data_IF_753347330191
#
_entry.id   IF_753347330191
#
_cell.length_a   1.000
_cell.length_b   1.000
_cell.length_c   1.000
_cell.angle_alpha   90.00
_cell.angle_beta   90.00
_cell.angle_gamma   90.00
#
_symmetry.space_group_name_H-M   'P 1'
#
loop_
_entity.id
_entity.type
_entity.pdbx_description
1 polymer ?
#
# COMPACT_ATOMS: atom_id res chain seq x y z
N UNK A 1 -18.09 18.30 24.21
CA UNK A 1 -18.79 17.75 22.98
C UNK A 1 -18.85 18.30 21.57
N UNK A 2 -19.07 19.37 21.98
CA UNK A 2 -19.02 20.36 20.49
C UNK A 2 -18.32 20.75 19.42
N UNK A 3 -17.31 20.75 20.41
CA UNK A 3 -16.19 20.80 19.77
C UNK A 3 -15.74 19.21 19.16
N UNK A 4 -15.98 18.12 19.60
CA UNK A 4 -15.41 16.80 19.14
C UNK A 4 -16.50 16.69 17.84
N UNK A 5 -17.42 17.10 17.73
CA UNK A 5 -18.39 16.79 16.97
C UNK A 5 -17.89 18.15 15.75
N UNK A 6 -17.25 19.44 15.95
CA UNK A 6 -16.85 20.18 15.21
C UNK A 6 -15.66 19.38 14.59
N UNK A 7 -14.86 19.25 15.02
CA UNK A 7 -13.54 18.43 14.71
C UNK A 7 -14.09 17.59 13.77
N UNK A 8 -14.87 16.09 14.43
CA UNK A 8 -15.39 15.16 13.54
C UNK A 8 -15.77 15.53 12.56
N UNK A 9 -15.90 16.81 11.76
CA UNK A 9 -17.20 17.05 11.01
C UNK A 9 -15.97 17.64 10.42
N UNK A 10 -15.05 18.14 10.79
CA UNK A 10 -14.00 19.01 9.63
C UNK A 10 -12.91 17.98 9.25
N UNK A 11 -12.52 16.94 9.48
CA UNK A 11 -12.09 15.70 9.22
C UNK A 11 -12.63 14.44 8.63
N UNK A 12 -14.08 14.61 8.52
CA UNK A 12 -14.96 13.21 7.66
C UNK A 12 -15.47 14.32 6.77
N UNK A 13 -15.84 15.30 6.44
CA UNK A 13 -16.69 16.09 5.28
C UNK A 13 -15.65 16.07 4.39
N UNK A 14 -14.74 16.94 4.39
CA UNK A 14 -13.30 17.33 3.35
C UNK A 14 -13.46 15.72 2.21
N UNK A 15 -12.99 14.57 3.32
CA UNK A 15 -12.79 13.00 2.06
C UNK A 15 -14.22 12.65 1.75
N UNK A 16 -15.64 12.96 2.21
CA UNK A 16 -16.49 12.68 2.01
C UNK A 16 -16.76 13.66 0.25
N UNK A 17 -16.50 14.60 0.72
CA UNK A 17 -16.98 15.63 -0.67
C UNK A 17 -15.97 15.20 -1.91
N UNK A 18 -14.68 14.73 -1.60
CA UNK A 18 -13.52 14.96 -2.47
C UNK A 18 -14.32 13.24 -3.18
N UNK A 19 -14.32 12.29 -2.47
CA UNK A 19 -15.13 10.52 -2.75
C UNK A 19 -15.99 11.23 -3.33
N UNK A 20 -17.27 12.25 -3.84
CA UNK A 20 -18.24 12.61 -4.35
C UNK A 20 -17.58 13.00 -5.63
N UNK A 21 -16.75 13.70 -5.58
CA UNK A 21 -16.33 14.14 -6.90
C UNK A 21 -15.46 13.37 -7.83
N UNK A 22 -15.03 12.00 -7.12
CA UNK A 22 -14.21 10.93 -7.54
C UNK A 22 -14.89 9.56 -7.83
N UNK A 23 -16.58 9.34 -7.82
CA UNK A 23 -16.75 8.54 -8.37
C UNK A 23 -16.84 7.31 -7.03
N UNK A 24 -16.66 7.97 -5.99
CA UNK A 24 -17.33 6.94 -4.55
C UNK A 24 -15.82 6.14 -4.92
N UNK A 25 -14.43 6.35 -5.44
CA UNK A 25 -13.49 5.17 -6.02
C UNK A 25 -13.02 4.95 -4.37
N UNK A 26 -12.69 5.73 -3.46
CA UNK A 26 -12.48 4.94 -2.32
C UNK A 26 -13.62 3.78 -1.59
N UNK A 27 -14.83 4.24 -1.63
CA UNK A 27 -15.77 2.99 -1.73
C UNK A 27 -15.38 2.31 -2.06
N UNK A 28 -15.64 2.25 -3.33
CA UNK A 28 -15.69 0.92 -4.45
C UNK A 28 -14.70 0.25 -3.80
N UNK A 29 -12.97 0.93 -3.71
CA UNK A 29 -12.09 -0.02 -3.58
C UNK A 29 -12.16 -0.81 -2.01
N UNK A 30 -12.69 -0.19 -0.81
CA UNK A 30 -12.84 -0.65 0.29
C UNK A 30 -13.97 -1.61 0.07
N UNK A 31 -14.87 -1.80 -0.76
CA UNK A 31 -15.92 -2.38 -1.23
C UNK A 31 -15.21 -4.19 -1.55
N UNK A 32 -14.40 -3.72 -2.61
CA UNK A 32 -13.66 -4.68 -3.42
C UNK A 32 -12.82 -5.66 -2.17
N UNK A 33 -12.06 -4.66 -1.35
CA UNK A 33 -10.86 -4.95 -0.54
C UNK A 33 -11.95 -6.11 0.62
N UNK A 34 -13.28 -5.76 1.30
CA UNK A 34 -13.94 -6.20 2.13
C UNK A 34 -14.78 -7.36 1.49
N UNK A 35 -14.01 -7.75 0.00
CA UNK A 35 -15.18 -8.93 -0.33
C UNK A 35 -16.63 -8.78 -0.71
N UNK A 36 -17.11 -7.16 -0.31
CA UNK A 36 -18.50 -7.29 -0.22
C UNK A 36 -19.22 -7.19 -1.94
N UNK A 37 -18.74 -7.36 -3.17
CA UNK A 37 -18.72 -7.49 -4.44
C UNK A 37 -19.38 -9.02 -4.81
N UNK A 38 -19.17 -10.05 -4.32
CA UNK A 38 -20.16 -11.42 -4.23
C UNK A 38 -20.95 -11.46 -3.26
N UNK A 39 -21.74 -10.39 -2.82
CA UNK A 39 -22.65 -10.55 -1.62
C UNK A 39 -21.51 -10.55 0.36
N UNK A 40 -22.81 -11.05 0.51
CA UNK A 40 -22.52 -10.86 2.18
C UNK A 40 -22.93 -12.41 2.79
N UNK A 41 -21.57 -13.28 3.11
CA UNK A 41 -21.91 -14.12 3.27
C UNK A 41 -21.43 -14.59 4.96
N UNK A 42 -21.60 -15.63 5.73
CA UNK A 42 -21.26 -16.00 7.20
C UNK A 42 -20.15 -17.51 6.80
N UNK A 43 -18.91 -17.08 7.21
CA UNK A 43 -17.65 -17.71 7.31
C UNK A 43 -17.01 -17.94 8.26
N UNK A 44 -17.26 -18.46 9.11
CA UNK A 44 -16.49 -18.75 10.57
C UNK A 44 -15.18 -18.71 10.55
N UNK A 45 -14.67 -19.72 9.60
CA UNK A 45 -13.29 -19.65 9.18
C UNK A 45 -12.38 -18.29 9.53
N UNK A 46 -13.37 -16.94 8.58
CA UNK A 46 -12.62 -15.68 8.26
C UNK A 46 -12.56 -14.97 9.99
N UNK A 47 -13.43 -15.23 10.54
CA UNK A 47 -13.48 -14.65 12.11
C UNK A 47 -12.60 -15.40 12.56
N UNK A 48 -12.39 -16.52 12.65
CA UNK A 48 -11.40 -17.49 13.27
C UNK A 48 -9.57 -16.32 13.07
N UNK A 49 -9.92 -15.99 11.19
CA UNK A 49 -8.47 -16.06 11.21
C UNK A 49 -8.29 -13.90 11.69
N UNK A 50 -9.39 -14.03 11.52
CA UNK A 50 -9.43 -12.36 12.16
C UNK A 50 -8.88 -11.99 13.20
N UNK A 51 -9.11 -13.05 13.89
CA UNK A 51 -8.70 -13.25 15.88
C UNK A 51 -7.74 -13.89 16.14
N UNK A 52 -7.09 -14.50 14.81
CA UNK A 52 -5.83 -15.73 14.92
C UNK A 52 -4.58 -14.18 14.56
N UNK A 53 -4.83 -13.47 13.45
CA UNK A 53 -4.29 -12.45 12.72
C UNK A 53 -4.02 -11.58 14.45
N UNK A 54 -4.67 -11.27 15.11
CA UNK A 54 -4.63 -10.19 16.19
C UNK A 54 -3.68 -11.06 17.13
N UNK A 55 -4.19 -12.14 17.37
CA UNK A 55 -3.49 -12.57 18.63
C UNK A 55 -1.98 -13.00 18.13
N UNK A 56 -1.57 -13.24 16.91
CA UNK A 56 -0.23 -13.35 16.77
C UNK A 56 0.46 -11.97 16.20
N UNK A 57 -0.02 -11.01 15.91
CA UNK A 57 0.13 -9.79 15.57
C UNK A 57 0.81 -8.61 17.03
N UNK A 58 -0.24 -8.72 17.71
CA UNK A 58 0.07 -8.15 19.23
C UNK A 58 1.27 -9.19 20.20
N UNK A 59 1.43 -10.57 19.74
CA UNK A 59 1.90 -11.54 20.55
C UNK A 59 0.80 -12.03 21.32
N UNK A 60 0.67 -13.50 21.60
CA UNK A 60 -0.42 -14.71 22.38
C UNK A 60 -0.82 -13.69 23.80
N UNK A 61 0.24 -13.30 24.41
CA UNK A 61 -0.07 -12.73 25.82
C UNK A 61 -0.85 -11.65 26.26
N UNK A 62 0.02 -10.75 25.29
CA UNK A 62 -0.56 -9.46 25.68
C UNK A 62 -1.81 -9.24 24.58
N UNK A 63 -1.66 -9.86 23.90
CA UNK A 63 -3.43 -9.82 23.24
C UNK A 63 -4.68 -10.66 23.82
N UNK A 64 -4.27 -11.58 24.78
CA UNK A 64 -5.12 -11.83 26.13
C UNK A 64 -5.21 -11.44 27.29
N UNK A 65 -4.10 -10.25 27.57
CA UNK A 65 -3.81 -9.20 28.59
C UNK A 65 -4.96 -8.16 28.51
N UNK A 66 -4.63 -7.74 26.55
CA UNK A 66 -5.88 -6.27 26.61
C UNK A 66 -7.38 -7.34 26.15
N UNK A 67 -7.24 -8.42 26.04
CA UNK A 67 -8.48 -8.91 25.73
C UNK A 67 -9.36 -9.12 27.25
N UNK A 68 -8.68 -9.52 27.96
CA UNK A 68 -8.92 -9.74 30.02
C UNK A 68 -9.46 -8.29 30.16
N UNK A 69 -8.51 -7.18 30.04
CA UNK A 69 -8.70 -5.69 30.47
C UNK A 69 -9.76 -4.91 29.96
N UNK A 70 -9.80 -5.25 28.47
CA UNK A 70 -11.39 -4.68 27.94
C UNK A 70 -12.49 -5.20 28.71
N UNK A 71 -12.88 -6.54 29.31
CA UNK A 71 -13.97 -7.52 29.34
C UNK A 71 -14.27 -6.84 30.63
N UNK A 72 -12.92 -6.90 31.82
CA UNK A 72 -12.72 -6.61 32.84
C UNK A 72 -13.13 -5.68 33.34
N UNK A 73 -12.93 -4.59 32.40
CA UNK A 73 -13.40 -2.93 32.54
C UNK A 73 -14.49 -2.55 32.21
N UNK A 74 -15.45 -4.10 31.84
CA UNK A 74 -16.98 -3.25 31.15
C UNK A 74 -17.41 -2.54 32.03
N UNK A 75 -17.72 -3.51 33.37
CA UNK A 75 -18.59 -3.16 34.74
C UNK A 75 -18.52 -1.53 35.22
N UNK A 76 -16.93 -1.03 34.93
CA UNK A 76 -16.95 0.44 34.98
C UNK A 76 -16.89 1.17 34.22
N UNK A 77 -17.67 0.75 32.77
CA UNK A 77 -17.96 1.58 31.91
C UNK A 77 -18.82 2.77 32.02
N UNK A 78 -19.97 2.37 32.80
CA UNK A 78 -20.77 3.38 33.26
C UNK A 78 -19.96 4.34 34.57
N UNK A 79 -19.36 3.67 35.09
CA UNK A 79 -18.95 4.34 36.24
C UNK A 79 -17.57 5.60 36.34
N UNK A 80 -16.92 5.51 35.10
CA UNK A 80 -15.81 6.17 34.86
C UNK A 80 -15.75 6.76 33.56
N UNK A 81 -15.90 8.26 33.60
CA UNK A 81 -15.86 9.09 32.16
C UNK A 81 -14.98 8.41 31.12
N UNK A 82 -13.12 8.04 31.94
CA UNK A 82 -12.37 7.33 31.33
C UNK A 82 -12.25 6.59 31.27
N UNK A 83 -12.74 5.58 31.94
CA UNK A 83 -13.17 4.20 30.95
C UNK A 83 -14.06 4.11 30.07
N UNK A 84 -15.31 4.43 30.04
CA UNK A 84 -16.54 4.95 29.18
C UNK A 84 -15.72 5.71 27.43
N UNK A 85 -14.72 6.65 27.87
CA UNK A 85 -14.57 7.34 27.02
C UNK A 85 -13.18 6.17 26.06
N UNK A 86 -12.15 5.40 26.82
CA UNK A 86 -11.58 4.58 26.04
C UNK A 86 -12.06 3.22 25.54
N UNK A 87 -13.28 2.73 26.09
CA UNK A 87 -13.88 1.66 25.83
C UNK A 87 -14.58 1.66 24.42
N UNK A 88 -15.07 3.50 24.11
CA UNK A 88 -16.17 3.80 23.12
C UNK A 88 -15.45 4.23 21.83
N UNK A 89 -14.34 4.24 22.39
CA UNK A 89 -12.92 4.92 21.16
C UNK A 89 -12.69 3.86 20.56
N UNK A 90 -12.31 3.14 20.89
CA UNK A 90 -12.31 1.46 20.14
C UNK A 90 -13.49 0.45 19.58
N UNK A 91 -14.38 0.46 20.63
CA UNK A 91 -14.68 -0.93 20.82
C UNK A 91 -16.25 -0.43 19.17
N UNK A 92 -16.31 0.65 19.14
CA UNK A 92 -17.37 0.85 17.48
C UNK A 92 -16.66 0.05 16.33
N UNK A 93 -14.96 0.64 16.47
CA UNK A 93 -14.12 0.18 15.52
C UNK A 93 -14.09 -0.95 15.15
N UNK A 94 -13.30 -1.72 16.22
CA UNK A 94 -13.19 -2.82 16.63
C UNK A 94 -14.80 -4.38 16.15
N UNK A 95 -15.87 -3.39 16.73
CA UNK A 95 -17.21 -4.04 16.35
C UNK A 95 -17.51 -3.83 15.00
N UNK A 96 -16.84 -3.05 14.03
CA UNK A 96 -17.05 -3.08 12.55
C UNK A 96 -16.71 -4.03 11.53
N UNK A 97 -15.18 -3.77 12.14
CA UNK A 97 -14.39 -4.60 11.09
C UNK A 97 -14.57 -6.35 11.90
N UNK A 98 -14.75 -6.60 13.10
CA UNK A 98 -15.18 -8.16 13.43
C UNK A 98 -16.61 -8.49 12.58
N UNK A 99 -17.75 -7.57 12.38
CA UNK A 99 -18.38 -7.76 11.38
C UNK A 99 -18.59 -7.84 10.09
N UNK A 100 -17.44 -7.13 9.58
CA UNK A 100 -16.59 -7.09 8.56
C UNK A 100 -16.38 -8.52 7.81
N UNK A 101 -15.65 -9.00 9.36
CA UNK A 101 -14.58 -10.60 9.32
C UNK A 101 -15.96 -11.42 9.29
N UNK A 102 -17.55 -11.43 9.41
CA UNK A 102 -18.04 -12.17 9.30
C UNK A 102 -17.99 -12.99 7.68
N UNK A 103 -18.13 -12.16 6.63
CA UNK A 103 -18.13 -11.94 5.24
C UNK A 103 -16.06 -12.16 4.69
N UNK A 104 -15.15 -11.47 5.26
CA UNK A 104 -13.54 -11.68 4.62
C UNK A 104 -13.39 -11.23 5.42
N UNK A 105 -12.13 -12.14 6.32
CA UNK A 105 -11.12 -11.62 7.15
C UNK A 105 -10.60 -9.92 6.84
N UNK A 106 -11.20 -8.65 7.92
CA UNK A 106 -10.50 -7.57 7.97
C UNK A 106 -9.19 -7.87 7.78
N UNK A 107 -7.85 -7.11 7.16
CA UNK A 107 -6.47 -7.01 7.52
C UNK A 107 -6.48 -6.28 8.91
N UNK A 108 -5.46 -6.80 9.73
CA UNK A 108 -5.62 -6.74 11.08
C UNK A 108 -4.62 -5.32 11.29
N UNK A 109 -4.75 -4.08 10.78
CA UNK A 109 -3.97 -3.05 10.70
C UNK A 109 -5.57 -2.24 10.29
N UNK A 110 -6.33 -2.84 10.18
CA UNK A 110 -7.73 -1.62 9.77
C UNK A 110 -8.38 -1.64 10.90
N UNK A 111 -8.31 -2.40 11.84
CA UNK A 111 -8.96 -1.45 13.97
C UNK A 111 -7.63 -1.27 14.57
N UNK A 112 -6.71 -1.50 13.91
CA UNK A 112 -5.63 -0.78 14.95
C UNK A 112 -5.76 -0.01 15.30
N UNK A 113 -6.36 1.33 15.36
CA UNK A 113 -7.06 2.38 15.75
C UNK A 113 -7.53 2.03 17.08
N UNK A 114 -8.76 0.87 17.25
CA UNK A 114 -9.26 0.26 18.22
C UNK A 114 -8.22 0.19 19.46
N UNK A 115 -7.36 -0.71 19.20
CA UNK A 115 -6.50 -1.45 20.22
C UNK A 115 -5.06 -0.49 21.14
N UNK A 116 -5.42 1.50 20.14
CA UNK A 116 -4.88 2.24 21.33
C UNK A 116 -5.91 2.70 22.43
N UNK A 117 -7.19 2.82 22.27
CA UNK A 117 -8.16 2.64 23.42
C UNK A 117 -8.22 1.21 24.22
N UNK A 118 -8.22 0.39 23.63
CA UNK A 118 -8.23 -1.04 24.41
C UNK A 118 -6.91 -1.16 24.90
N UNK A 119 -5.72 -0.46 24.75
CA UNK A 119 -4.41 -0.90 25.02
C UNK A 119 -4.01 0.01 26.34
N UNK A 120 -4.72 1.27 26.61
CA UNK A 120 -5.03 2.17 27.67
C UNK A 120 -6.09 1.71 28.57
N UNK A 121 -6.85 0.74 28.53
CA UNK A 121 -7.81 -0.12 29.13
C UNK A 121 -7.13 -0.78 30.20
N UNK A 122 -6.68 -2.21 29.30
CA UNK A 122 -5.52 -2.88 29.75
C UNK A 122 -4.58 -2.47 30.77
N UNK A 123 -3.87 -0.98 30.56
CA UNK A 123 -2.61 -1.02 31.48
C UNK A 123 -3.40 -0.61 32.88
N UNK A 124 -4.71 0.19 32.49
CA UNK A 124 -5.15 0.60 33.40
C UNK A 124 -6.13 -0.67 34.14
N UNK A 125 -6.65 -1.18 33.78
CA UNK A 125 -6.98 -2.58 34.83
C UNK A 125 -6.19 -3.33 35.27
N UNK A 126 -4.54 -3.56 35.08
CA UNK A 126 -3.91 -4.34 35.31
C UNK A 126 -2.81 -3.54 35.91
N UNK A 127 -3.26 -2.32 36.04
CA UNK A 127 -1.66 -1.49 36.75
C UNK A 127 -1.63 -2.04 38.25
N UNK A 128 -3.05 -1.99 39.14
CA UNK A 128 -2.57 -2.03 40.26
C UNK A 128 -2.59 -3.63 40.91
N UNK A 129 -2.98 -4.63 39.80
CA UNK A 129 -2.96 -5.92 40.10
C UNK A 129 -1.34 -6.40 39.67
N UNK A 130 -0.62 -5.77 38.90
CA UNK A 130 1.04 -6.02 38.36
C UNK A 130 1.71 -5.35 39.45
N UNK A 131 1.48 -4.54 40.16
CA UNK A 131 2.04 -3.91 41.54
C UNK A 131 1.65 -4.84 42.18
N UNK A 132 0.74 -5.06 42.80
CA UNK A 132 0.25 -5.91 44.10
C UNK A 132 0.82 -7.93 44.03
N UNK A 133 0.87 -8.44 42.80
CA UNK A 133 1.92 -9.39 42.99
C UNK A 133 3.00 -9.82 42.18
N UNK A 134 3.66 -10.04 42.89
CA UNK A 134 4.97 -10.44 41.73
C UNK A 134 4.65 -11.61 41.16
N UNK A 135 4.08 -12.38 41.09
CA UNK A 135 3.77 -13.41 40.02
C UNK A 135 3.43 -12.89 38.75
N UNK A 136 2.17 -11.57 38.93
CA UNK A 136 1.67 -11.12 37.71
C UNK A 136 2.94 -10.01 37.11
N UNK A 137 3.78 -9.35 37.81
CA UNK A 137 4.43 -8.71 37.39
C UNK A 137 5.68 -9.47 37.13
N UNK A 138 6.09 -10.38 37.19
CA UNK A 138 6.76 -11.95 36.28
C UNK A 138 6.19 -11.80 35.07
N UNK A 139 5.17 -12.52 35.10
CA UNK A 139 3.90 -13.09 33.51
C UNK A 139 4.15 -11.53 32.88
N UNK A 140 4.01 -10.26 33.22
CA UNK A 140 3.69 -8.99 32.55
C UNK A 140 5.38 -9.00 31.58
N UNK A 141 6.44 -9.34 32.16
CA UNK A 141 7.78 -9.11 32.14
C UNK A 141 7.79 -10.45 30.97
N UNK A 142 7.22 -11.59 31.15
CA UNK A 142 7.59 -12.82 30.09
C UNK A 142 6.54 -12.20 28.81
N UNK A 143 5.52 -11.37 28.99
CA UNK A 143 4.21 -11.26 28.29
C UNK A 143 5.43 -10.07 26.95
N UNK A 144 5.60 -9.03 27.97
CA UNK A 144 6.21 -8.06 27.21
C UNK A 144 7.59 -8.38 26.25
N UNK A 145 8.50 -9.49 27.23
CA UNK A 145 9.57 -10.04 26.78
C UNK A 145 9.69 -10.88 24.77
N UNK A 146 8.29 -11.64 25.15
CA UNK A 146 7.98 -12.37 24.29
C UNK A 146 7.06 -11.64 23.44
N UNK A 147 6.69 -10.44 23.60
CA UNK A 147 5.98 -9.31 22.36
C UNK A 147 7.31 -8.88 21.54
N UNK A 148 8.31 -8.47 22.65
CA UNK A 148 9.70 -8.08 22.24
C UNK A 148 10.46 -8.52 21.14
N UNK A 149 10.86 -9.92 21.35
CA UNK A 149 11.02 -10.91 20.79
C UNK A 149 10.44 -11.12 19.49
N UNK A 150 9.27 -11.28 19.48
CA UNK A 150 7.96 -11.72 18.16
C UNK A 150 8.52 -10.62 17.12
N UNK A 151 8.33 -9.22 18.02
CA UNK A 151 8.58 -7.51 17.27
C UNK A 151 10.41 -7.59 16.36
N UNK A 152 10.72 -8.17 17.10
CA UNK A 152 12.40 -7.68 16.49
C UNK A 152 12.49 -8.99 15.39
N UNK A 153 12.00 -10.46 15.57
CA UNK A 153 11.75 -11.16 14.45
C UNK A 153 10.94 -10.70 13.52
N UNK A 154 9.74 -10.11 13.77
CA UNK A 154 9.09 -9.59 12.54
C UNK A 154 9.61 -8.76 11.36
N UNK A 155 10.30 -7.79 12.41
CA UNK A 155 11.20 -6.56 11.63
C UNK A 155 12.13 -7.07 11.44
N UNK A 156 13.04 -8.15 11.36
CA UNK A 156 14.22 -8.45 10.58
C UNK A 156 14.44 -9.93 10.86
N UNK A 157 13.48 -10.33 9.66
CA UNK A 157 13.21 -12.25 9.44
C UNK A 157 15.32 -12.27 9.29
N UNK A 158 16.39 -11.71 8.77
CA UNK A 158 17.28 -12.64 8.45
C UNK A 158 17.80 -12.82 10.06
N UNK A 159 17.15 -12.54 10.66
CA UNK A 159 18.21 -13.45 12.17
C UNK A 159 17.64 -14.48 11.86
N UNK A 160 16.22 -15.13 11.21
CA UNK A 160 15.52 -16.34 11.46
C UNK A 160 16.82 -17.22 9.93
N UNK A 161 17.31 -16.30 9.56
CA UNK A 161 17.77 -16.94 8.25
C UNK A 161 19.36 -16.89 8.57
N UNK A 162 20.07 -15.82 9.29
CA UNK A 162 21.14 -16.07 9.89
C UNK A 162 21.61 -17.28 10.50
N UNK A 163 20.38 -17.63 11.61
CA UNK A 163 20.34 -18.92 13.07
C UNK A 163 20.10 -20.02 11.67
N UNK A 164 20.10 -19.88 10.17
CA UNK A 164 20.27 -21.60 9.70
C UNK A 164 18.54 -21.67 9.21
N UNK A 165 17.41 -20.81 9.69
CA UNK A 165 15.81 -20.80 9.87
C UNK A 165 15.69 -20.73 8.18
N UNK A 166 15.56 -21.47 7.02
CA UNK A 166 14.97 -21.12 5.76
C UNK A 166 13.21 -20.79 5.85
N UNK A 167 13.14 -19.71 5.25
CA UNK A 167 11.63 -19.91 5.69
C UNK A 167 10.70 -20.29 4.26
N UNK A 168 9.78 -21.56 3.97
CA UNK A 168 9.46 -21.95 2.56
C UNK A 168 8.70 -21.25 2.38
N UNK A 169 7.88 -20.06 2.81
CA UNK A 169 7.03 -18.88 2.04
C UNK A 169 7.79 -18.10 1.74
N UNK A 170 7.64 -17.40 0.76
CA UNK A 170 7.86 -15.52 1.06
C UNK A 170 8.06 -15.05 1.97
N UNK A 171 9.17 -14.06 2.15
CA UNK A 171 9.39 -13.54 2.81
C UNK A 171 8.26 -12.33 3.44
N UNK A 172 7.57 -12.28 4.29
CA UNK A 172 6.87 -10.86 4.29
C UNK A 172 7.44 -9.79 4.61
N UNK A 173 9.04 -10.14 5.29
CA UNK A 173 9.57 -8.56 5.45
C UNK A 173 10.32 -8.48 3.98
N UNK A 174 10.56 -9.17 2.70
CA UNK A 174 11.18 -8.63 1.55
C UNK A 174 9.86 -7.48 0.67
N UNK A 175 8.85 -7.61 0.96
CA UNK A 175 8.16 -6.30 0.78
C UNK A 175 8.45 -4.67 0.85
N UNK A 176 9.47 -5.10 2.18
CA UNK A 176 10.13 -3.28 2.26
C UNK A 176 11.07 -3.10 2.02
N UNK A 177 12.15 -4.49 1.43
CA UNK A 177 13.18 -4.47 1.05
C UNK A 177 14.33 -4.39 -0.69
N UNK A 178 15.14 -4.05 -1.19
CA UNK A 178 15.42 -4.11 -1.81
C UNK A 178 15.37 -2.72 -3.06
N UNK A 179 13.88 -2.21 -2.34
CA UNK A 179 13.36 -0.88 -3.69
C UNK A 179 14.70 0.10 -4.06
N UNK A 180 15.49 0.30 -3.18
CA UNK A 180 16.31 1.34 -2.84
C UNK A 180 17.71 0.84 -4.25
N UNK A 181 17.82 -0.65 -4.17
CA UNK A 181 18.84 -0.72 -5.12
C UNK A 181 18.43 -1.47 -6.18
N UNK A 182 17.22 -1.56 -6.21
CA UNK A 182 16.67 -2.22 -7.41
C UNK A 182 16.40 -0.64 -8.88
N UNK A 183 15.78 0.13 -8.01
CA UNK A 183 15.64 1.75 -8.22
C UNK A 183 17.29 2.26 -8.77
N UNK A 184 17.89 2.02 -7.93
CA UNK A 184 19.52 2.58 -8.50
C UNK A 184 19.53 1.97 -9.58
N UNK A 185 19.88 0.56 -9.84
CA UNK A 185 20.05 -0.19 -10.65
C UNK A 185 18.99 0.61 -12.52
N UNK A 186 17.84 0.52 -11.98
CA UNK A 186 17.11 1.44 -13.02
C UNK A 186 17.39 2.64 -13.59
N UNK A 187 17.90 3.59 -12.21
CA UNK A 187 18.05 5.04 -12.92
C UNK A 187 19.67 4.60 -13.62
N UNK A 188 20.59 3.79 -13.26
CA UNK A 188 21.68 3.43 -13.95
C UNK A 188 21.26 3.24 -15.50
N UNK A 189 20.70 2.24 -15.99
CA UNK A 189 20.09 1.70 -17.23
C UNK A 189 19.60 2.78 -17.84
N UNK A 190 18.61 4.06 -17.31
CA UNK A 190 18.55 4.69 -17.73
C UNK A 190 18.90 5.93 -18.22
N UNK A 191 20.09 6.13 -17.42
CA UNK A 191 21.38 6.66 -18.19
C UNK A 191 22.14 6.33 -19.26
N UNK A 192 22.44 5.02 -18.80
CA UNK A 192 23.50 4.48 -19.58
C UNK A 192 22.99 4.46 -21.19
N UNK A 193 21.16 4.16 -21.40
CA UNK A 193 20.48 4.31 -22.55
C UNK A 193 20.29 5.60 -22.84
N UNK A 194 19.96 6.21 -22.15
CA UNK A 194 19.89 7.92 -22.56
C UNK A 194 20.94 8.19 -23.45
N UNK A 195 21.65 7.77 -22.88
CA UNK A 195 23.44 8.44 -23.59
C UNK A 195 23.52 8.14 -24.83
N UNK A 196 23.38 6.67 -25.39
CA UNK A 196 23.25 6.26 -26.60
C UNK A 196 22.38 6.81 -27.34
N UNK A 197 21.09 6.86 -26.90
CA UNK A 197 19.97 7.20 -27.49
C UNK A 197 20.39 8.69 -28.17
N UNK A 198 20.77 9.50 -26.89
CA UNK A 198 20.60 10.94 -27.17
C UNK A 198 19.25 11.94 -26.71
N UNK A 199 18.22 11.18 -26.17
CA UNK A 199 16.93 11.61 -26.13
C UNK A 199 16.87 10.84 -24.94
N UNK A 200 15.97 11.63 -23.71
CA UNK A 200 15.27 11.38 -22.19
C UNK A 200 13.79 10.12 -22.65
N UNK A 201 14.35 9.43 -21.82
CA UNK A 201 13.12 8.37 -21.28
C UNK A 201 12.56 8.57 -20.18
N UNK A 202 11.18 8.24 -20.66
CA UNK A 202 10.17 8.16 -19.59
C UNK A 202 9.98 6.96 -18.46
N UNK A 203 9.37 6.79 -17.19
CA UNK A 203 9.44 5.53 -16.51
C UNK A 203 8.14 4.53 -16.63
N UNK A 204 7.84 3.76 -16.74
CA UNK A 204 6.73 3.67 -16.78
C UNK A 204 6.96 1.73 -15.75
N UNK A 205 6.15 1.78 -14.75
CA UNK A 205 5.59 0.33 -14.36
C UNK A 205 4.30 0.32 -14.60
N UNK A 206 4.26 -1.84 -14.34
CA UNK A 206 3.05 -2.43 -14.53
C UNK A 206 2.37 -2.48 -13.04
N UNK A 207 2.97 -1.56 -12.33
CA UNK A 207 1.88 -1.98 -10.91
C UNK A 207 3.06 -0.73 -9.62
N UNK A 208 1.57 -0.31 -9.49
CA UNK A 208 1.39 0.99 -8.33
C UNK A 208 2.20 0.93 -7.41
N UNK A 209 2.80 -0.26 -6.51
CA UNK A 209 3.49 -0.03 -6.08
C UNK A 209 5.02 0.04 -6.12
N UNK A 210 5.60 -0.68 -7.22
CA UNK A 210 6.40 -0.54 -7.69
C UNK A 210 6.72 0.76 -8.38
N UNK A 211 5.67 1.56 -9.02
CA UNK A 211 6.17 3.05 -9.21
C UNK A 211 6.29 3.88 -8.56
N UNK A 212 5.86 3.81 -7.43
CA UNK A 212 5.53 4.67 -5.99
C UNK A 212 7.11 4.48 -5.86
N UNK A 213 7.34 3.47 -5.45
CA UNK A 213 8.61 2.66 -5.38
C UNK A 213 9.76 3.28 -6.08
N UNK A 214 10.12 3.30 -7.03
CA UNK A 214 10.80 3.82 -7.88
C UNK A 214 11.08 5.16 -8.08
N UNK A 215 9.68 5.65 -7.74
CA UNK A 215 9.81 7.09 -7.63
C UNK A 215 10.02 8.04 -6.55
N UNK A 216 10.17 6.94 -5.63
CA UNK A 216 10.70 7.63 -4.16
C UNK A 216 11.98 7.44 -3.74
N UNK A 217 13.19 6.32 -4.27
CA UNK A 217 13.94 6.10 -4.09
C UNK A 217 14.69 7.09 -5.29
N UNK A 218 14.34 7.05 -6.99
CA UNK A 218 15.10 7.97 -7.74
C UNK A 218 15.66 9.17 -7.64
N UNK A 219 17.06 9.29 -7.28
CA UNK A 219 17.57 10.41 -7.12
C UNK A 219 17.30 11.85 -8.23
N UNK A 220 17.07 11.84 -9.65
CA UNK A 220 16.52 12.87 -10.63
C UNK A 220 15.19 12.04 -10.91
N UNK A 221 14.33 13.06 -10.02
CA UNK A 221 13.10 12.84 -10.14
C UNK A 221 12.32 13.53 -11.12
N UNK A 222 11.99 13.50 -12.41
CA UNK A 222 12.12 14.31 -13.68
C UNK A 222 10.52 14.19 -13.72
N UNK A 223 9.90 15.31 -13.99
CA UNK A 223 8.33 15.41 -13.79
C UNK A 223 8.23 16.08 -15.36
N UNK A 224 6.85 15.49 -15.71
CA UNK A 224 6.45 16.15 -17.20
C UNK A 224 5.90 17.24 -17.08
N UNK A 225 5.17 17.64 -15.72
CA UNK A 225 4.27 18.76 -15.75
C UNK A 225 3.86 18.98 -14.10
N UNK A 226 3.20 19.90 -13.69
CA UNK A 226 1.97 19.71 -12.02
C UNK A 226 1.15 18.69 -12.20
N UNK A 227 1.80 17.77 -10.75
CA UNK A 227 0.46 16.77 -10.42
C UNK A 227 1.46 15.41 -11.15
N UNK A 228 2.17 15.23 -12.25
CA UNK A 228 2.61 14.83 -12.96
C UNK A 228 3.90 13.31 -12.26
N UNK A 229 3.50 12.38 -11.94
CA UNK A 229 4.73 11.18 -11.13
C UNK A 229 6.12 11.20 -11.44
N UNK A 230 7.03 10.86 -10.94
CA UNK A 230 8.22 10.58 -12.10
C UNK A 230 8.31 9.01 -12.52
N UNK A 231 7.23 8.45 -12.09
CA UNK A 231 7.18 6.87 -12.87
C UNK A 231 5.70 6.70 -13.33
N UNK A 232 5.03 6.35 -14.57
CA UNK A 232 3.71 5.89 -14.57
C UNK A 232 3.52 4.84 -14.74
N UNK A 233 2.09 4.19 -14.15
CA UNK A 233 1.51 2.98 -14.60
C UNK A 233 0.78 2.87 -15.42
N UNK A 234 1.27 1.49 -16.03
CA UNK A 234 0.77 1.37 -17.47
C UNK A 234 -0.90 1.45 -17.66
N UNK A 235 -1.02 2.44 -19.12
CA UNK A 235 -2.52 2.92 -18.83
C UNK A 235 -3.37 1.27 -18.61
N UNK A 236 -4.69 1.88 -18.18
CA UNK A 236 -5.80 1.25 -17.89
C UNK A 236 -7.34 1.92 -18.23
N UNK A 237 -8.17 1.37 -18.66
CA UNK A 237 -9.29 1.87 -18.70
C UNK A 237 -10.38 1.46 -16.96
N UNK A 238 -10.05 0.89 -16.59
CA UNK A 238 -10.02 0.50 -15.40
C UNK A 238 -9.47 1.74 -13.84
N UNK A 239 -10.77 2.58 -13.60
CA UNK A 239 -10.63 2.77 -12.12
C UNK A 239 -10.77 1.99 -11.14
N UNK A 240 -9.18 2.10 -10.47
CA UNK A 240 -9.00 0.67 -9.93
C UNK A 240 -8.87 1.24 -8.13
N UNK A 241 -8.40 2.81 -8.31
CA UNK A 241 -8.41 3.62 -6.83
C UNK A 241 -7.74 4.91 -7.20
N UNK A 242 -7.56 5.35 -6.12
CA UNK A 242 -7.42 7.02 -5.97
C UNK A 242 -5.96 7.30 -7.44
N UNK A 243 -5.00 6.44 -7.42
CA UNK A 243 -4.14 6.82 -8.39
C UNK A 243 -4.35 7.29 -9.68
N UNK A 244 -5.49 6.26 -9.91
CA UNK A 244 -5.85 6.40 -11.26
C UNK A 244 -6.61 7.92 -11.73
N UNK A 245 -6.53 8.70 -10.52
CA UNK A 245 -6.79 10.62 -11.34
C UNK A 245 -5.66 11.37 -11.24
N UNK A 246 -4.27 10.73 -10.81
CA UNK A 246 -3.22 11.23 -11.13
C UNK A 246 -2.98 11.25 -12.30
N UNK A 247 -2.18 12.34 -12.75
CA UNK A 247 -1.89 12.75 -14.46
C UNK A 247 -1.07 11.48 -14.93
N UNK A 248 -1.74 11.30 -16.35
CA UNK A 248 -1.18 9.82 -17.08
C UNK A 248 -0.28 10.40 -18.47
N UNK A 249 0.55 9.42 -18.72
CA UNK A 249 1.12 9.66 -19.73
C UNK A 249 0.30 9.44 -20.80
N UNK A 250 -0.57 8.76 -20.83
CA UNK A 250 -2.24 8.44 -22.53
C UNK A 250 -3.08 9.57 -21.83
N UNK A 251 -3.01 10.92 -20.87
CA UNK A 251 -3.77 12.07 -21.23
C UNK A 251 -3.22 12.72 -22.02
N UNK A 252 -4.38 13.35 -22.71
CA UNK A 252 -4.30 14.42 -23.93
C UNK A 252 -4.35 16.02 -23.20
N UNK A 253 -3.57 16.75 -23.18
CA UNK A 253 -3.63 17.94 -23.14
C UNK A 253 -4.06 19.13 -24.13
N UNK A 254 -5.12 20.01 -23.74
CA UNK A 254 -5.65 21.13 -24.44
C UNK A 254 -4.48 22.15 -24.78
N UNK A 255 -4.39 22.42 -26.18
CA UNK A 255 -3.55 22.89 -27.03
C UNK A 255 -3.86 24.30 -26.71
N UNK A 256 -3.04 25.15 -25.95
CA UNK A 256 -2.64 26.76 -25.68
C UNK A 256 -3.21 27.62 -26.69
N UNK A 257 -3.94 28.21 -26.99
CA UNK A 257 -4.26 29.27 -27.69
C UNK A 257 -2.43 29.86 -28.55
N UNK A 258 -2.33 29.69 -29.45
CA UNK A 258 -1.06 30.08 -30.14
C UNK A 258 0.24 29.10 -30.26
N UNK A 259 0.25 27.81 -29.55
CA UNK A 259 1.41 27.43 -29.83
C UNK A 259 1.39 26.56 -30.84
N UNK A 260 2.58 26.04 -31.77
CA UNK A 260 2.65 25.40 -33.00
C UNK A 260 2.46 24.46 -32.70
N UNK A 261 1.36 23.20 -33.62
CA UNK A 261 0.66 22.07 -33.68
C UNK A 261 1.78 21.16 -34.17
N UNK A 262 2.59 20.29 -33.52
CA UNK A 262 3.01 19.30 -33.92
C UNK A 262 2.75 18.55 -35.07
N UNK A 263 4.10 18.30 -36.06
CA UNK A 263 3.55 17.78 -37.53
C UNK A 263 3.52 16.80 -37.69
N UNK A 264 2.27 16.00 -37.66
CA UNK A 264 1.96 14.59 -38.10
C UNK A 264 0.93 14.40 -36.68
N UNK A 265 0.08 14.94 -36.15
CA UNK A 265 -1.28 14.17 -35.51
C UNK A 265 -2.57 14.99 -36.26
N UNK A 266 -3.10 13.82 -37.16
CA UNK A 266 -4.26 13.96 -38.27
C UNK A 266 -5.30 12.95 -37.12
N UNK A 267 -5.61 14.04 -36.79
CA UNK A 267 -7.10 14.04 -35.96
C UNK A 267 -6.83 13.45 -34.34
N UNK A 268 -7.47 14.04 -33.12
CA UNK A 268 -8.29 13.65 -32.72
C UNK A 268 -9.30 14.64 -32.66
N UNK A 269 -10.77 14.06 -32.13
CA UNK A 269 -11.84 14.69 -32.29
C UNK A 269 -11.95 15.81 -30.93
N UNK A 270 -10.55 15.83 -29.77
CA UNK A 270 -10.58 16.66 -29.16
C UNK A 270 -8.55 17.62 -29.55
N UNK A 271 -9.58 18.31 -29.73
CA UNK A 271 -8.04 19.43 -29.36
C UNK A 271 -6.98 19.36 -28.49
N UNK A 272 -6.79 18.33 -28.41
CA UNK A 272 -5.70 18.15 -27.43
C UNK A 272 -4.01 16.89 -28.19
N UNK A 273 -3.15 18.02 -27.38
CA UNK A 273 -1.84 17.08 -27.68
C UNK A 273 -1.59 16.25 -26.83
N UNK A 274 -0.95 14.92 -26.84
CA UNK A 274 -0.32 14.09 -26.11
C UNK A 274 0.87 14.36 -26.06
N UNK A 275 1.53 14.51 -24.70
CA UNK A 275 2.72 15.13 -24.64
C UNK A 275 4.09 14.24 -24.46
N UNK A 276 3.52 13.05 -24.58
CA UNK A 276 4.43 11.74 -24.20
C UNK A 276 4.22 11.15 -25.70
N UNK A 277 3.84 11.73 -26.78
CA UNK A 277 3.35 11.07 -28.35
C UNK A 277 4.74 11.48 -28.66
N UNK A 278 5.00 10.27 -29.32
CA UNK A 278 6.81 10.61 -30.14
C UNK A 278 7.90 9.95 -29.39
N UNK A 279 7.55 9.90 -28.28
CA UNK A 279 8.73 9.57 -26.85
C UNK A 279 9.32 7.88 -26.64
N UNK A 280 10.24 7.66 -26.27
CA UNK A 280 10.68 6.43 -25.64
C UNK A 280 10.69 6.32 -24.42
N UNK A 281 10.23 5.17 -23.84
CA UNK A 281 10.24 4.80 -22.33
C UNK A 281 11.05 3.86 -22.17
N UNK A 282 11.10 3.77 -20.55
CA UNK A 282 11.32 2.22 -20.21
C UNK A 282 10.24 1.91 -19.37
N UNK A 283 9.95 0.11 -19.56
CA UNK A 283 8.90 -0.45 -18.63
C UNK A 283 9.49 -1.27 -18.19
N UNK A 284 9.32 -1.31 -17.02
CA UNK A 284 9.41 -2.03 -15.64
C UNK A 284 8.53 -2.95 -14.79
N UNK A 285 8.89 -4.38 -14.94
CA UNK A 285 7.91 -5.70 -14.36
C UNK A 285 8.41 -6.21 -13.39
N UNK A 286 7.44 -6.86 -12.97
CA UNK A 286 8.07 -7.81 -11.96
C UNK A 286 8.38 -9.47 -12.58
N UNK A 287 9.44 -9.96 -11.94
CA UNK A 287 10.02 -11.38 -12.64
C UNK A 287 10.63 -11.08 -14.23
N UNK A 288 10.85 -12.60 -14.26
CA UNK A 288 11.84 -12.96 -16.21
C UNK A 288 10.24 -13.58 -16.34
N UNK A 289 9.73 -12.26 -17.30
CA UNK A 289 8.21 -12.59 -17.92
C UNK A 289 8.66 -11.88 -19.40
N UNK A 290 9.22 -13.18 -20.32
CA UNK A 290 9.27 -12.78 -22.29
C UNK A 290 8.38 -11.96 -22.63
N UNK A 291 7.08 -11.66 -22.10
CA UNK A 291 5.97 -10.99 -23.03
C UNK A 291 5.68 -9.54 -22.13
N UNK A 292 5.94 -8.33 -22.81
CA UNK A 292 5.23 -7.08 -22.40
C UNK A 292 3.68 -7.43 -22.38
N UNK A 293 2.81 -6.66 -21.60
CA UNK A 293 1.68 -6.43 -21.50
C UNK A 293 0.86 -5.69 -22.63
N UNK A 294 -0.38 -5.80 -23.26
CA UNK A 294 -1.13 -5.60 -24.58
C UNK A 294 -0.92 -4.88 -24.88
N UNK A 295 -1.38 -3.97 -23.92
CA UNK A 295 -1.17 -1.81 -23.46
C UNK A 295 -0.08 -1.59 -24.05
N UNK A 296 0.99 -2.30 -23.32
CA UNK A 296 2.25 -1.61 -23.70
C UNK A 296 2.96 -2.08 -25.36
N UNK A 297 2.44 -3.03 -25.48
CA UNK A 297 2.61 -3.35 -26.65
C UNK A 297 2.28 -2.73 -27.89
N UNK A 298 0.88 -2.01 -27.89
CA UNK A 298 -0.07 -1.86 -29.03
C UNK A 298 -0.13 -0.56 -29.11
N UNK A 299 0.59 0.39 -28.04
CA UNK A 299 0.96 1.32 -27.62
C UNK A 299 2.08 2.23 -27.91
N UNK A 300 3.01 1.39 -28.57
CA UNK A 300 4.29 1.58 -28.91
C UNK A 300 5.03 1.04 -30.15
N UNK A 301 5.82 1.23 -30.79
CA UNK A 301 6.09 0.95 -32.31
C UNK A 301 7.30 -0.48 -32.01
N UNK A 302 7.92 -0.28 -31.03
CA UNK A 302 8.50 -1.16 -30.90
C UNK A 302 8.92 -1.40 -29.23
N UNK A 303 8.56 -2.59 -28.48
CA UNK A 303 9.44 -3.34 -27.30
C UNK A 303 10.48 -4.21 -27.28
N UNK A 304 11.66 -3.73 -26.69
CA UNK A 304 12.78 -4.64 -26.82
C UNK A 304 13.39 -4.92 -24.89
N UNK A 305 13.61 -6.21 -24.74
CA UNK A 305 14.30 -6.50 -23.47
C UNK A 305 15.65 -6.11 -23.70
N UNK A 306 15.67 -5.11 -22.54
CA UNK A 306 17.17 -4.52 -22.45
C UNK A 306 17.77 -4.77 -21.17
N UNK A 307 17.34 -5.75 -20.55
CA UNK A 307 18.29 -6.06 -19.23
C UNK A 307 17.29 -6.97 -17.96
N UNK A 308 17.45 -7.36 -17.25
CA UNK A 308 16.75 -7.80 -15.69
C UNK A 308 18.04 -7.46 -14.65
N UNK A 309 17.15 -6.91 -13.46
CA UNK A 309 17.88 -6.05 -13.01
C UNK A 309 17.30 -6.94 -11.33
N UNK A 310 18.48 -7.90 -10.90
CA UNK A 310 18.28 -8.62 -9.81
C UNK A 310 18.99 -8.69 -8.67
N UNK A 311 18.08 -7.65 -7.24
CA UNK A 311 18.53 -7.95 -6.07
C UNK A 311 18.57 -9.08 -5.13
N UNK A 312 19.59 -9.34 -4.82
CA UNK A 312 19.91 -10.43 -4.34
C UNK A 312 20.40 -10.09 -2.56
N UNK A 313 19.45 -10.75 -1.49
CA UNK A 313 20.53 -10.72 -0.50
C UNK A 313 20.74 -12.32 0.48
N UNK A 314 21.11 -12.67 0.99
CA UNK A 314 21.98 -14.08 1.62
C UNK A 314 21.60 -15.14 0.84
N UNK A 315 21.99 -14.83 -0.91
CA UNK A 315 21.60 -15.85 -2.00
C UNK A 315 20.51 -15.86 -2.40
N UNK A 316 19.51 -15.52 -1.84
CA UNK A 316 18.00 -15.50 -2.45
C UNK A 316 17.86 -14.18 -3.01
N UNK A 317 17.04 -14.14 -4.27
CA UNK A 317 16.54 -12.92 -5.32
C UNK A 317 15.44 -12.74 -4.46
N UNK A 318 15.86 -11.24 -3.90
CA UNK A 318 14.66 -10.51 -3.40
C UNK A 318 13.62 -10.01 -4.08
N UNK A 319 14.55 -9.07 -5.20
CA UNK A 319 13.46 -8.53 -6.41
C UNK A 319 14.37 -9.11 -7.98
N UNK A 320 13.52 -9.57 -8.76
CA UNK A 320 13.89 -9.38 -10.09
C UNK A 320 12.71 -8.47 -10.73
N UNK A 321 13.50 -7.75 -11.50
CA UNK A 321 12.63 -6.56 -12.55
C UNK A 321 13.37 -7.00 -13.70
N UNK A 322 12.36 -7.56 -14.85
CA UNK A 322 12.66 -7.22 -16.68
C UNK A 322 12.35 -5.60 -16.55
N UNK A 323 13.31 -5.43 -17.64
CA UNK A 323 13.17 -3.83 -18.49
C UNK A 323 13.19 -4.08 -19.96
N UNK A 324 12.35 -3.50 -20.42
CA UNK A 324 11.86 -3.23 -21.85
C UNK A 324 12.23 -1.31 -22.23
N UNK A 325 12.32 -1.87 -23.27
CA UNK A 325 13.12 -0.26 -24.05
C UNK A 325 11.68 -0.52 -25.03
N UNK A 326 10.94 0.58 -24.83
CA UNK A 326 9.57 0.49 -25.41
C UNK A 326 10.12 2.51 -26.58
N UNK A 327 9.97 1.92 -27.77
CA UNK A 327 10.05 2.80 -28.92
C UNK A 327 8.92 3.88 -29.25
N UNK A 328 8.70 4.90 -29.35
CA UNK A 328 8.27 5.57 -30.33
C UNK A 328 6.46 5.56 -29.85
N UNK A 329 5.87 6.33 -28.33
CA UNK A 329 4.86 6.03 -28.06
C UNK A 329 3.82 6.70 -29.03
N UNK A 330 2.51 6.27 -29.54
CA UNK A 330 1.58 6.29 -30.50
C UNK A 330 0.51 6.15 -29.67
N UNK A 331 0.43 6.27 -28.42
CA UNK A 331 -1.05 6.07 -28.01
C UNK A 331 -1.92 5.02 -27.97
N UNK A 332 -3.04 4.12 -27.20
CA UNK A 332 -3.25 3.13 -27.62
C UNK A 332 -4.63 3.35 -28.90
N UNK A 333 -4.35 2.02 -29.75
CA UNK A 333 -5.42 2.39 -30.89
C UNK A 333 -6.79 2.02 -30.53
N UNK A 334 -7.71 3.34 -30.78
CA UNK A 334 -8.85 2.90 -30.17
C UNK A 334 -9.78 1.80 -30.78
#
# INVERSE_FOLDING_TARGET
MYLLLGVFALCTVPPIIWNQQHAWITLTHLRSRGGLEEGFGFHPTEILSFVGEHFLAYSPFLFLAVAWGVIGSWRRVNQQFKVLFLMWFGLPVFVFYFLLSINKSAAPNWDGLAFLGFGLLAIYFWWERVEASVLLRLCAGVALLIGLVMSVIALDTDLLRTAGYQLQRSDPSDRMRGWKSATGAVEKMRTDLESQLGEKLFLIADARDRASEISFYLRDKRTEGPGHPPVYITESQDLVNQFSFWPRYDEFVEIKPGEPRPEGEVYTEENGINPFAGRDALFIREGEKERVPHNIRAAFQSTEPVGTIEVRRYGKVLRAWQVFLCRNYRTLPL
#
